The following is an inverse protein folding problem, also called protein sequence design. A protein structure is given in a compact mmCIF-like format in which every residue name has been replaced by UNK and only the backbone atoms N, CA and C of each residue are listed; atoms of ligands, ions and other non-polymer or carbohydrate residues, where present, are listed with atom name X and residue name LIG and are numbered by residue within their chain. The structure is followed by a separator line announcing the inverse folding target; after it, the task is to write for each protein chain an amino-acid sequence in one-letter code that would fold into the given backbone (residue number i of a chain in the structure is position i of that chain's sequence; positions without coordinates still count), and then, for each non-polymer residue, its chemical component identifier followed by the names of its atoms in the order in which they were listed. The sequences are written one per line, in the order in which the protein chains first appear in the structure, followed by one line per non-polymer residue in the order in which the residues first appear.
data_IF_268846949094
#
_entry.id   IF_268846949094
#
_cell.length_a   1.000
_cell.length_b   1.000
_cell.length_c   1.000
_cell.angle_alpha   90.00
_cell.angle_beta   90.00
_cell.angle_gamma   90.00
#
_symmetry.space_group_name_H-M   'P 1'
#
loop_
_entity.id
_entity.type
_entity.pdbx_description
1 polymer ?
#
# COMPACT_ATOMS: atom_id res chain seq x y z
N UNK A 1 -16.24 10.49 8.21
CA UNK A 1 -15.09 9.73 8.64
C UNK A 1 -14.22 8.84 7.05
N UNK A 2 -13.05 8.37 7.17
CA UNK A 2 -12.98 7.03 6.66
C UNK A 2 -12.16 6.12 7.04
N UNK A 3 -11.68 5.01 6.85
CA UNK A 3 -11.20 4.03 7.49
C UNK A 3 -10.50 3.11 6.45
N UNK A 4 -8.94 3.13 6.80
CA UNK A 4 -7.86 2.16 6.39
C UNK A 4 -7.50 1.60 7.26
N UNK A 5 -7.58 -0.38 6.48
CA UNK A 5 -7.28 -1.30 6.77
C UNK A 5 -6.13 -1.89 5.76
N UNK A 6 -4.65 -1.92 6.75
CA UNK A 6 -3.42 -2.15 5.86
C UNK A 6 -2.86 -3.13 6.88
N UNK A 7 -1.91 -4.10 6.12
CA UNK A 7 -0.90 -4.91 6.67
C UNK A 7 0.22 -4.24 7.09
N UNK A 8 0.67 -3.25 6.12
CA UNK A 8 1.78 -2.67 6.10
C UNK A 8 1.90 -0.85 6.46
N UNK A 9 2.28 -0.50 7.33
CA UNK A 9 2.40 0.61 7.88
C UNK A 9 3.42 1.16 8.83
N UNK A 10 3.75 2.52 8.75
CA UNK A 10 5.14 2.90 9.73
C UNK A 10 4.94 2.29 10.74
N UNK A 11 6.20 2.19 11.85
CA UNK A 11 7.43 2.48 11.19
C UNK A 11 8.01 1.04 10.43
N UNK A 12 7.16 0.38 9.81
CA UNK A 12 8.10 -0.23 8.98
C UNK A 12 8.19 0.00 7.69
N UNK A 13 9.36 0.34 6.98
CA UNK A 13 9.91 0.67 5.91
C UNK A 13 9.66 -0.04 5.08
N UNK A 14 9.25 0.27 3.37
CA UNK A 14 8.65 0.24 2.38
C UNK A 14 7.50 1.27 1.40
N UNK A 15 7.71 0.52 0.41
CA UNK A 15 6.82 1.62 -0.35
C UNK A 15 4.86 1.48 -0.22
N UNK A 16 4.47 0.37 0.22
CA UNK A 16 3.27 0.19 0.21
C UNK A 16 3.11 0.75 1.86
N UNK A 17 3.95 0.57 2.67
CA UNK A 17 4.07 1.41 4.08
C UNK A 17 3.53 2.95 3.62
N UNK A 18 5.09 3.46 3.03
CA UNK A 18 5.13 4.60 2.83
C UNK A 18 3.53 5.13 1.82
N UNK A 19 2.97 4.44 0.90
CA UNK A 19 1.82 4.44 0.03
C UNK A 19 0.67 4.85 1.20
N UNK A 20 0.42 4.06 2.37
CA UNK A 20 -0.97 3.75 3.20
C UNK A 20 -0.42 5.23 3.95
N UNK A 21 0.68 5.34 4.53
CA UNK A 21 0.37 6.71 5.76
C UNK A 21 0.13 7.96 4.62
N UNK A 22 1.08 7.83 3.52
CA UNK A 22 0.45 9.42 2.34
C UNK A 22 -0.99 9.12 1.96
N UNK A 23 -2.03 8.07 1.71
CA UNK A 23 -2.97 7.73 1.85
C UNK A 23 -3.75 8.26 2.83
N UNK A 24 -3.42 7.71 4.08
CA UNK A 24 -4.00 8.35 4.79
C UNK A 24 -3.75 9.32 5.45
N UNK A 25 -2.63 10.22 5.06
CA UNK A 25 -2.61 11.66 5.70
C UNK A 25 -3.14 12.80 4.89
N UNK A 26 -3.51 12.42 3.33
CA UNK A 26 -4.37 12.74 2.41
C UNK A 26 -5.89 12.47 3.02
N UNK A 27 -6.05 12.07 2.73
CA UNK A 27 -7.59 11.61 3.57
C UNK A 27 -7.69 12.37 4.80
N UNK A 28 -7.01 12.64 5.53
CA UNK A 28 -7.07 13.43 6.64
C UNK A 28 -7.06 14.75 6.61
N UNK A 29 -6.93 15.42 5.57
CA UNK A 29 -7.01 16.59 5.51
C UNK A 29 -8.63 16.60 4.63
N UNK A 30 -9.42 15.86 4.92
CA UNK A 30 -11.23 16.28 4.76
C UNK A 30 -11.74 15.54 5.58
N UNK A 31 -11.16 14.69 6.34
CA UNK A 31 -12.31 14.38 7.22
C UNK A 31 -11.13 13.42 8.29
N UNK A 32 -12.18 12.90 9.49
CA UNK A 32 -11.32 12.16 10.33
C UNK A 32 -11.03 10.54 9.12
N UNK A 33 -9.63 10.16 10.02
CA UNK A 33 -9.35 8.63 9.39
C UNK A 33 -9.46 7.35 10.65
N UNK A 34 -9.56 6.81 10.30
CA UNK A 34 -9.60 5.35 11.00
C UNK A 34 -8.21 4.00 10.83
N UNK A 35 -7.75 3.83 11.19
CA UNK A 35 -6.43 3.20 10.79
C UNK A 35 -6.43 1.79 11.20
N UNK A 36 -6.68 0.37 11.13
CA UNK A 36 -6.47 -0.32 11.58
C UNK A 36 -5.01 -1.21 10.98
N UNK A 37 -4.09 -1.05 11.21
CA UNK A 37 -3.06 -1.75 11.26
C UNK A 37 -2.03 -2.86 11.62
N UNK A 38 -1.57 -3.64 11.22
CA UNK A 38 -0.62 -4.59 11.90
C UNK A 38 0.21 -4.34 12.80
N UNK A 39 0.49 -4.51 13.83
CA UNK A 39 1.61 -4.39 15.01
C UNK A 39 2.77 -4.59 13.95
N UNK A 40 3.79 -3.62 14.29
CA UNK A 40 5.52 -3.78 14.33
C UNK A 40 6.10 -3.57 15.11
N UNK A 41 7.47 -3.88 15.23
CA UNK A 41 8.23 -3.35 16.42
C UNK A 41 8.42 -2.15 16.17
N UNK A 42 8.42 -1.32 17.11
CA UNK A 42 8.89 0.52 17.88
C UNK A 42 7.64 1.18 17.11
N UNK A 43 6.14 0.08 17.27
CA UNK A 43 5.44 0.99 16.41
C UNK A 43 4.88 2.11 17.67
N UNK A 44 4.64 1.82 19.05
CA UNK A 44 4.31 2.61 19.85
C UNK A 44 5.26 3.99 19.66
N UNK A 45 6.41 4.36 19.69
CA UNK A 45 7.23 5.53 19.31
C UNK A 45 6.75 6.33 17.56
N UNK A 46 6.09 5.65 17.38
CA UNK A 46 5.50 6.26 15.96
C UNK A 46 4.27 6.86 16.09
N UNK A 47 3.33 6.00 16.60
CA UNK A 47 1.89 6.04 17.01
C UNK A 47 1.77 7.36 17.90
N UNK A 48 2.61 7.63 18.80
CA UNK A 48 2.91 8.88 19.64
C UNK A 48 3.01 10.11 18.98
N UNK A 49 3.92 10.06 17.95
CA UNK A 49 4.36 10.99 17.10
C UNK A 49 3.25 11.26 16.48
N UNK A 50 2.51 10.85 15.93
CA UNK A 50 1.65 10.66 14.88
C UNK A 50 0.16 11.40 15.27
N UNK A 51 -0.68 12.21 14.42
CA UNK A 51 -1.88 12.63 14.30
C UNK A 51 -2.84 12.13 14.11
N UNK A 52 -2.30 10.53 13.78
CA UNK A 52 -3.46 9.81 13.34
C UNK A 52 -4.24 8.56 13.89
N UNK A 53 -5.41 8.35 13.80
CA UNK A 53 -5.78 7.27 15.17
C UNK A 53 -5.75 6.19 14.40
N UNK A 54 -4.87 5.37 15.02
CA UNK A 54 -4.42 4.17 14.31
C UNK A 54 -4.41 2.93 15.52
N UNK A 55 -5.13 2.04 15.00
CA UNK A 55 -5.11 1.13 16.12
C UNK A 55 -4.61 -0.60 15.31
N UNK A 56 -3.76 -0.54 16.57
CA UNK A 56 -2.92 -1.69 16.39
C UNK A 56 -3.52 -3.19 16.15
N UNK A 57 -3.25 -4.28 15.67
CA UNK A 57 -3.78 -5.07 15.58
C UNK A 57 -2.72 -6.29 16.03
N UNK A 58 -2.40 -6.56 17.31
CA UNK A 58 -1.51 -7.51 17.92
C UNK A 58 -1.79 -9.11 17.61
N UNK A 59 -0.72 -9.99 18.14
CA UNK A 59 -1.06 -11.35 18.23
C UNK A 59 -0.08 -12.41 16.25
N UNK A 60 -0.65 -13.53 16.93
CA UNK A 60 0.25 -14.28 16.10
C UNK A 60 -0.36 -14.03 14.28
N UNK A 61 0.63 -13.96 13.65
CA UNK A 61 0.42 -13.27 11.97
C UNK A 61 -1.02 -14.16 11.44
N UNK A 62 -1.20 -15.45 11.71
CA UNK A 62 -1.83 -16.29 11.07
C UNK A 62 -3.63 -16.09 11.80
N UNK A 63 -3.45 -15.61 12.86
CA UNK A 63 -4.71 -14.71 13.50
C UNK A 63 -4.98 -13.42 13.54
N UNK A 64 -4.26 -12.71 13.08
CA UNK A 64 -3.95 -11.35 13.22
C UNK A 64 -5.27 -11.00 11.87
N UNK A 65 -5.31 -11.45 10.45
CA UNK A 65 -5.82 -11.19 9.89
C UNK A 65 -7.72 -11.26 10.21
N UNK A 66 -8.03 -12.62 11.14
CA UNK A 66 -9.32 -12.56 11.66
C UNK A 66 -9.30 -11.57 12.62
N UNK A 67 -8.78 -11.42 13.53
CA UNK A 67 -8.70 -10.37 14.32
C UNK A 67 -8.78 -8.95 14.00
N UNK A 68 -8.00 -9.00 12.91
CA UNK A 68 -8.43 -7.49 12.69
C UNK A 68 -9.53 -7.36 11.77
N UNK A 69 -10.13 -8.30 11.38
CA UNK A 69 -11.41 -8.10 10.34
C UNK A 69 -12.53 -7.97 11.24
N UNK A 70 -12.59 -8.92 12.49
CA UNK A 70 -12.97 -8.92 13.56
C UNK A 70 -13.47 -7.35 14.02
N UNK A 71 -12.15 -6.34 14.27
CA UNK A 71 -11.90 -4.97 15.27
C UNK A 71 -12.68 -3.70 13.90
N UNK A 72 -12.50 -4.24 12.73
CA UNK A 72 -13.23 -3.64 11.33
C UNK A 72 -14.44 -3.49 11.01
N UNK A 73 -15.32 -4.92 11.43
CA UNK A 73 -16.49 -5.14 11.46
C UNK A 73 -17.66 -4.91 12.74
N UNK A 74 -16.86 -4.70 13.96
CA UNK A 74 -17.14 -3.95 14.96
C UNK A 74 -17.71 -2.43 15.18
N UNK A 75 -16.41 -1.80 14.44
CA UNK A 75 -16.04 -0.46 14.42
C UNK A 75 -17.29 -0.35 12.86
N UNK A 76 -17.19 -0.93 11.99
CA UNK A 76 -17.87 -0.23 10.87
C UNK A 76 -19.78 -0.69 11.76
N UNK A 77 -20.10 -1.20 12.50
CA UNK A 77 -21.33 -1.48 12.93
C UNK A 77 -21.80 -0.31 13.39
N UNK A 78 -21.00 0.32 14.30
CA UNK A 78 -21.53 1.25 14.89
C UNK A 78 -21.10 2.44 14.34
N UNK A 79 -20.73 3.08 12.90
CA UNK A 79 -19.84 3.65 12.67
C UNK A 79 -20.55 4.01 11.13
N UNK A 80 -20.86 5.35 11.08
CA UNK A 80 -20.98 5.80 9.34
C UNK A 80 -19.77 6.18 8.62
N UNK A 81 -19.33 5.95 7.88
CA UNK A 81 -18.30 6.35 6.87
C UNK A 81 -17.97 6.73 5.27
N UNK A 82 -17.63 7.21 4.85
CA UNK A 82 -17.61 7.64 3.82
C UNK A 82 -16.79 6.81 2.32
N UNK A 83 -16.18 6.04 2.97
CA UNK A 83 -15.07 4.97 2.34
C UNK A 83 -14.48 4.30 3.30
N UNK A 84 -13.93 2.79 2.20
CA UNK A 84 -12.95 1.92 3.23
C UNK A 84 -12.17 1.36 2.52
N UNK A 85 -10.80 2.01 2.59
CA UNK A 85 -9.84 1.71 2.25
C UNK A 85 -8.74 0.34 2.04
N UNK A 86 -8.36 -0.56 1.86
CA UNK A 86 -7.39 -1.89 1.65
C UNK A 86 -6.71 -1.53 1.11
N UNK A 87 -4.90 -2.05 1.85
CA UNK A 87 -4.01 -1.94 0.90
C UNK A 87 -3.66 -3.22 -0.16
N UNK A 88 -4.50 -4.60 0.21
CA UNK A 88 -4.00 -5.73 -0.55
C UNK A 88 -5.74 -6.74 -0.09
N UNK A 89 -6.14 -7.43 -1.30
CA UNK A 89 -7.30 -7.95 -1.08
C UNK A 89 -7.12 -8.75 0.10
N UNK A 90 -6.76 -9.34 0.68
CA UNK A 90 -6.59 -9.82 2.13
C UNK A 90 -7.02 -9.55 3.47
N UNK A 91 -6.85 -8.05 3.31
CA UNK A 91 -7.56 -7.52 4.34
C UNK A 91 -8.74 -6.91 4.06
N UNK A 92 -9.37 -6.89 2.42
CA UNK A 92 -10.70 -7.24 2.42
C UNK A 92 -11.61 -8.11 2.51
N UNK A 93 -10.80 -9.56 2.78
CA UNK A 93 -11.48 -10.84 2.94
C UNK A 93 -12.18 -11.54 3.70
N UNK A 94 -12.29 -11.15 4.79
CA UNK A 94 -13.00 -11.32 5.81
C UNK A 94 -14.02 -10.13 6.56
N UNK A 95 -14.01 -9.24 5.68
CA UNK A 95 -14.69 -8.06 6.09
C UNK A 95 -16.30 -8.29 5.26
N UNK A 96 -17.11 -8.08 6.23
CA UNK A 96 -18.92 -8.41 5.82
C UNK A 96 -19.04 -7.58 4.92
N UNK A 97 -19.76 -8.62 4.17
CA UNK A 97 -20.14 -8.16 3.00
C UNK A 97 -21.81 -7.01 2.57
N UNK A 98 -22.22 -7.12 3.84
CA UNK A 98 -23.34 -5.98 4.19
C UNK A 98 -22.44 -4.44 4.65
N UNK A 99 -21.28 -4.56 4.95
CA UNK A 99 -20.79 -3.14 5.06
C UNK A 99 -19.93 -2.74 3.84
N UNK A 100 -19.46 -3.58 2.94
CA UNK A 100 -19.20 -3.64 1.83
C UNK A 100 -19.86 -3.29 0.48
N UNK A 101 -21.30 -3.42 0.64
CA UNK A 101 -22.95 -3.06 0.21
C UNK A 101 -23.10 -1.66 0.72
N UNK A 102 -23.19 -1.42 2.01
CA UNK A 102 -23.63 0.02 2.55
C UNK A 102 -22.33 0.90 2.48
N UNK A 103 -21.02 0.96 2.29
CA UNK A 103 -20.01 1.94 2.09
C UNK A 103 -18.90 1.57 0.71
N UNK A 104 -19.04 2.91 0.44
CA UNK A 104 -18.16 2.45 -0.70
C UNK A 104 -16.48 2.21 -0.46
N UNK A 105 -16.25 0.91 -1.25
CA UNK A 105 -14.87 0.62 -0.58
C UNK A 105 -13.73 0.07 -2.51
N UNK A 106 -12.55 0.79 -1.47
CA UNK A 106 -11.34 0.99 -2.59
C UNK A 106 -10.27 -0.19 -1.81
N UNK A 107 -10.36 -1.32 -3.18
CA UNK A 107 -9.10 -2.22 -2.64
C UNK A 107 -7.81 -1.46 -4.22
N UNK A 108 -6.92 -1.50 -3.02
CA UNK A 108 -5.45 -1.31 -3.84
C UNK A 108 -5.06 -2.22 -4.12
N UNK A 109 -3.88 -2.80 -5.52
CA UNK A 109 -3.32 -3.23 -6.43
C UNK A 109 -2.01 -3.02 -6.31
N UNK A 110 -0.95 -3.77 -6.37
CA UNK A 110 0.63 -3.61 -6.78
C UNK A 110 1.44 -4.34 -7.77
N UNK A 111 0.33 -5.06 -7.89
CA UNK A 111 0.98 -6.27 -9.24
C UNK A 111 1.34 -7.05 -8.58
N UNK A 112 2.62 -7.33 -7.49
CA UNK A 112 2.83 -9.39 -7.18
C UNK A 112 1.89 -9.80 -6.40
N UNK A 113 1.28 -9.46 -5.70
CA UNK A 113 0.24 -10.13 -4.77
C UNK A 113 -1.02 -10.13 -6.06
N UNK A 114 -1.24 -9.76 -6.54
CA UNK A 114 -2.27 -10.67 -7.42
C UNK A 114 -2.06 -11.30 -8.87
N UNK A 115 -0.89 -11.25 -8.63
CA UNK A 115 0.20 -12.03 -9.85
C UNK A 115 -0.14 -13.75 -9.82
N UNK A 116 -1.51 -14.32 -9.52
CA UNK A 116 -1.21 -15.65 -9.25
C UNK A 116 -1.83 -16.21 -10.73
N UNK A 117 -1.48 -17.43 -11.09
CA UNK A 117 -1.22 -17.89 -12.31
C UNK A 117 -3.53 -18.49 -12.27
N UNK A 118 -3.93 -18.14 -13.47
CA UNK A 118 -5.55 -18.32 -13.84
C UNK A 118 -5.75 -20.27 -13.25
N UNK A 119 -6.47 -20.69 -13.17
CA UNK A 119 -6.91 -21.93 -12.75
C UNK A 119 -6.68 -22.43 -10.81
N UNK A 120 -5.80 -21.50 -10.50
CA UNK A 120 -5.66 -22.00 -9.07
C UNK A 120 -6.00 -21.39 -8.21
N UNK A 121 -6.17 -22.11 -7.05
CA UNK A 121 -7.17 -22.21 -5.93
C UNK A 121 -6.72 -20.54 -5.42
N UNK A 122 -5.76 -20.23 -5.18
CA UNK A 122 -5.07 -18.98 -4.77
C UNK A 122 -5.69 -17.60 -5.84
N UNK A 123 -6.03 -17.99 -7.29
CA UNK A 123 -6.28 -17.11 -7.84
C UNK A 123 -7.84 -17.18 -7.66
N UNK A 124 -8.53 -18.17 -8.10
CA UNK A 124 -9.82 -18.11 -7.78
C UNK A 124 -10.34 -17.71 -6.42
N UNK A 125 -9.79 -17.83 -5.26
CA UNK A 125 -9.84 -17.12 -4.00
C UNK A 125 -9.81 -15.63 -4.11
N UNK A 126 -8.56 -14.73 -4.46
CA UNK A 126 -8.71 -13.65 -4.87
C UNK A 126 -9.86 -12.71 -5.60
N UNK A 127 -10.18 -13.66 -6.80
CA UNK A 127 -10.96 -13.11 -7.70
C UNK A 127 -12.38 -13.00 -6.93
N UNK A 128 -12.65 -13.92 -6.03
CA UNK A 128 -13.76 -14.12 -5.15
C UNK A 128 -14.16 -13.04 -3.88
N UNK A 129 -12.67 -12.79 -3.46
CA UNK A 129 -12.61 -11.65 -2.31
C UNK A 129 -12.86 -9.92 -3.53
N UNK A 130 -12.20 -10.06 -4.72
CA UNK A 130 -12.45 -9.18 -5.35
C UNK A 130 -13.72 -8.63 -5.82
N UNK A 131 -14.57 -9.28 -6.03
CA UNK A 131 -15.71 -9.45 -6.52
C UNK A 131 -16.84 -8.91 -5.53
N UNK A 132 -15.89 -8.61 -4.12
CA UNK A 132 -16.87 -7.69 -2.94
C UNK A 132 -16.27 -6.61 -3.19
N UNK A 133 -15.62 -6.02 -3.86
CA UNK A 133 -14.45 -4.40 -3.72
C UNK A 133 -15.58 -3.56 -4.72
N UNK A 134 -16.15 -2.26 -4.17
CA UNK A 134 -16.72 -1.79 -5.09
C UNK A 134 -15.85 -1.64 -6.53
N UNK A 135 -14.68 -0.47 -5.65
CA UNK A 135 -13.62 -0.01 -6.59
C UNK A 135 -12.39 -0.79 -6.60
N UNK A 136 -11.46 -1.02 -7.64
CA UNK A 136 -9.98 -1.90 -7.61
C UNK A 136 -8.85 -0.57 -8.12
N UNK A 137 -8.12 -0.18 -7.41
CA UNK A 137 -7.01 0.94 -7.55
C UNK A 137 -5.85 0.35 -7.71
N UNK A 138 -5.55 0.62 -9.35
CA UNK A 138 -4.41 0.15 -9.74
C UNK A 138 -3.28 0.81 -10.22
N UNK A 139 -1.80 1.12 -9.29
CA UNK A 139 -1.36 2.28 -8.90
C UNK A 139 -0.28 2.45 -10.88
N UNK A 140 -0.98 1.90 -11.66
CA UNK A 140 -0.36 2.00 -13.09
C UNK A 140 -1.23 0.95 -13.93
N UNK A 141 -0.94 1.98 -14.96
CA UNK A 141 -1.63 0.75 -16.31
C UNK A 141 -0.87 -0.70 -16.65
N UNK A 142 0.18 -0.51 -16.14
CA UNK A 142 0.65 -2.39 -16.10
C UNK A 142 -0.12 -2.95 -15.04
N UNK A 143 -0.11 -2.42 -13.55
CA UNK A 143 -0.81 -3.15 -12.90
C UNK A 143 -2.31 -3.86 -12.74
N UNK A 144 -2.93 -2.57 -13.46
CA UNK A 144 -3.72 -2.77 -14.55
C UNK A 144 -4.56 -3.71 -15.07
N UNK A 145 -3.40 -4.39 -16.66
CA UNK A 145 -3.44 -5.09 -17.65
C UNK A 145 -2.95 -6.20 -16.86
N UNK A 146 -2.34 -6.44 -16.04
CA UNK A 146 -1.79 -7.55 -14.73
C UNK A 146 -3.52 -8.27 -13.83
N UNK A 147 -3.81 -7.04 -13.77
CA UNK A 147 -5.30 -7.48 -12.68
C UNK A 147 -6.20 -8.12 -14.01
N UNK A 148 -6.59 -7.97 -15.21
CA UNK A 148 -7.25 -8.05 -16.12
C UNK A 148 -6.55 -9.23 -16.60
N UNK A 149 -5.37 -9.69 -16.83
CA UNK A 149 -4.75 -10.91 -17.08
C UNK A 149 -5.20 -11.92 -15.84
N UNK A 150 -5.20 -11.49 -14.48
CA UNK A 150 -5.25 -12.65 -13.43
C UNK A 150 -7.10 -12.82 -13.26
N UNK A 151 -7.98 -11.55 -14.45
CA UNK A 151 -9.36 -12.41 -14.49
C UNK A 151 -9.98 -11.20 -13.18
N UNK A 152 -9.75 -10.17 -12.93
CA UNK A 152 -10.16 -9.27 -12.30
C UNK A 152 -11.09 -8.55 -12.94
N UNK A 153 -12.44 -7.92 -12.64
CA UNK A 153 -13.66 -6.98 -13.82
C UNK A 153 -12.75 -5.85 -13.92
N UNK A 154 -12.51 -4.82 -15.21
CA UNK A 154 -11.72 -4.23 -15.93
C UNK A 154 -12.93 -2.96 -15.49
N UNK A 155 -14.25 -3.41 -15.44
CA UNK A 155 -14.47 -1.91 -15.13
C UNK A 155 -14.42 -1.35 -13.73
N UNK A 156 -14.40 -1.94 -12.78
CA UNK A 156 -13.90 -1.61 -11.43
C UNK A 156 -12.61 -1.38 -11.13
N UNK A 157 -11.53 -1.48 -12.31
CA UNK A 157 -10.54 -1.47 -12.49
C UNK A 157 -9.87 0.77 -12.80
N UNK A 158 -9.49 0.73 -11.44
CA UNK A 158 -9.59 2.22 -11.52
C UNK A 158 -7.68 2.55 -11.56
N UNK A 159 -7.07 3.53 -12.65
CA UNK A 159 -5.88 3.99 -11.83
C UNK A 159 -5.61 5.22 -11.56
N UNK A 160 -4.79 5.28 -10.56
CA UNK A 160 -4.53 6.50 -9.69
C UNK A 160 -2.96 6.01 -9.69
N UNK A 161 -2.24 6.91 -9.78
CA UNK A 161 -0.51 6.76 -9.84
C UNK A 161 -0.77 7.26 -7.84
N UNK A 162 0.64 6.96 -7.62
CA UNK A 162 0.99 6.97 -6.27
C UNK A 162 1.24 8.38 -6.51
N UNK A 163 0.91 8.93 -5.08
CA UNK A 163 1.68 10.91 -5.02
C UNK A 163 3.13 10.69 -4.79
N UNK A 164 3.78 11.55 -4.72
CA UNK A 164 5.33 11.59 -4.10
C UNK A 164 5.11 12.69 -2.79
N UNK A 165 5.74 13.24 -1.89
CA UNK A 165 6.47 14.41 -1.12
C UNK A 165 6.84 15.12 -2.48
N UNK A 166 7.13 16.36 -2.27
CA UNK A 166 7.68 17.01 -2.66
C UNK A 166 9.09 17.38 -2.26
N UNK A 167 9.99 17.85 -2.75
CA UNK A 167 11.60 17.55 -2.49
C UNK A 167 11.53 18.88 -1.12
N UNK A 168 11.80 18.27 -0.13
CA UNK A 168 12.47 19.41 1.05
C UNK A 168 13.41 20.11 0.13
N UNK A 169 13.42 21.37 0.74
CA UNK A 169 14.52 22.58 0.19
C UNK A 169 15.91 21.90 0.86
N UNK A 170 17.02 21.34 0.12
CA UNK A 170 18.04 21.05 0.28
C UNK A 170 18.76 21.99 0.71
N UNK A 171 19.39 21.73 2.09
CA UNK A 171 20.27 22.53 2.79
C UNK A 171 21.96 22.65 1.71
N UNK A 172 22.24 23.85 1.82
CA UNK A 172 23.64 23.79 0.68
C UNK A 172 24.89 22.97 1.14
N UNK A 173 24.84 22.48 2.44
CA UNK A 173 25.98 21.47 3.18
C UNK A 173 25.51 20.27 2.34
N UNK A 174 24.01 19.89 2.21
CA UNK A 174 24.04 18.53 1.57
C UNK A 174 24.56 18.66 0.28
N UNK A 175 23.96 19.71 -0.33
CA UNK A 175 24.52 19.97 -1.96
C UNK A 175 25.97 19.99 -1.87
N UNK A 176 27.07 20.25 -1.34
CA UNK A 176 28.08 20.53 -1.47
C UNK A 176 28.79 18.96 -1.28
N UNK A 177 28.03 18.26 -0.15
CA UNK A 177 28.64 17.26 0.11
C UNK A 177 28.36 15.74 -0.85
N UNK A 178 27.46 15.73 -1.96
CA UNK A 178 26.70 15.68 -3.04
C UNK A 178 27.52 15.70 -4.03
N UNK A 179 28.03 17.20 -4.36
CA UNK A 179 29.14 17.73 -5.35
C UNK A 179 30.80 17.00 -5.46
N UNK A 180 30.44 16.80 -3.84
CA UNK A 180 32.49 16.02 -3.36
C UNK A 180 32.50 14.62 -3.85
N UNK A 181 31.01 13.79 -3.39
CA UNK A 181 31.01 12.56 -3.51
C UNK A 181 30.74 12.16 -5.00
N UNK A 182 29.94 13.22 -5.86
CA UNK A 182 29.48 12.48 -7.73
C UNK A 182 30.70 13.33 -8.10
N UNK A 183 31.88 13.68 -7.79
CA UNK A 183 32.88 14.67 -8.40
C UNK A 183 32.35 15.51 -9.74
N UNK A 184 33.02 15.93 -10.62
CA UNK A 184 32.59 16.33 -11.92
C UNK A 184 32.49 15.67 -13.42
N UNK A 185 32.58 14.51 -13.46
CA UNK A 185 32.13 13.44 -14.31
C UNK A 185 30.80 12.99 -14.64
N UNK A 186 30.71 13.21 -15.70
CA UNK A 186 29.33 13.05 -16.62
C UNK A 186 29.53 12.05 -17.86
N UNK A 187 28.59 10.83 -17.82
CA UNK A 187 27.29 11.22 -17.20
C UNK A 187 27.43 10.82 -15.22
N UNK A 188 26.18 10.77 -14.56
CA UNK A 188 26.62 10.60 -13.71
C UNK A 188 25.04 9.29 -13.27
N UNK A 189 25.60 8.74 -12.69
CA UNK A 189 24.21 7.00 -12.87
C UNK A 189 24.01 6.93 -11.65
N UNK A 190 22.77 7.09 -11.14
CA UNK A 190 22.65 6.71 -9.64
C UNK A 190 21.37 5.17 -9.52
N UNK A 191 21.70 4.40 -8.69
CA UNK A 191 20.54 3.26 -8.48
C UNK A 191 20.38 3.41 -7.04
N UNK A 192 19.22 3.83 -6.69
CA UNK A 192 18.78 3.33 -5.33
C UNK A 192 17.55 2.71 -5.46
N UNK A 193 17.57 1.29 -4.78
CA UNK A 193 17.25 0.36 -4.46
C UNK A 193 17.44 -1.14 -3.28
N UNK A 194 16.68 -1.72 -3.22
CA UNK A 194 16.81 -2.67 -2.61
C UNK A 194 17.95 -3.83 -3.18
N UNK A 195 19.30 -4.67 -2.48
CA UNK A 195 20.04 -5.20 -3.42
C UNK A 195 18.92 -6.72 -3.89
N UNK A 196 17.96 -6.71 -4.50
CA UNK A 196 16.76 -7.84 -5.05
C UNK A 196 17.74 -8.00 -6.29
N UNK A 197 17.45 -9.46 -6.68
CA UNK A 197 17.76 -9.59 -8.51
C UNK A 197 16.70 -9.01 -9.21
N UNK A 198 15.39 -8.80 -9.17
CA UNK A 198 14.22 -7.94 -9.32
C UNK A 198 14.81 -6.53 -9.71
N UNK A 199 15.81 -5.92 -9.51
CA UNK A 199 16.11 -4.43 -9.17
C UNK A 199 17.26 -4.64 -10.49
N UNK A 200 17.66 -5.46 -10.41
CA UNK A 200 19.10 -5.86 -11.94
C UNK A 200 19.98 -4.65 -11.90
N UNK A 201 20.33 -5.17 -10.60
CA UNK A 201 21.66 -4.05 -9.90
C UNK A 201 22.87 -4.49 -11.41
N UNK A 202 22.61 -5.60 -11.24
CA UNK A 202 24.03 -6.54 -12.35
C UNK A 202 23.44 -6.02 -13.79
N UNK A 203 22.66 -5.87 -14.39
CA UNK A 203 22.29 -5.59 -15.63
C UNK A 203 22.57 -3.65 -15.79
N UNK A 204 22.62 -3.04 -14.85
CA UNK A 204 22.48 -1.86 -14.57
C UNK A 204 24.26 -1.56 -15.09
N UNK A 205 25.53 -2.38 -13.97
CA UNK A 205 26.62 -2.68 -14.10
C UNK A 205 27.13 -2.99 -15.41
N UNK A 206 26.52 -3.86 -16.01
CA UNK A 206 26.56 -4.47 -17.61
C UNK A 206 26.62 -3.87 -18.32
N UNK A 207 25.48 -2.95 -18.47
CA UNK A 207 25.41 -2.11 -19.18
C UNK A 207 26.21 -0.69 -19.66
N UNK A 208 26.79 -0.15 -18.30
CA UNK A 208 27.72 0.19 -18.22
C UNK A 208 29.13 0.27 -18.55
N UNK A 209 29.19 -0.87 -18.46
CA UNK A 209 30.87 -1.50 -18.48
C UNK A 209 31.23 -0.95 -20.27
N UNK A 210 30.11 -1.48 -21.24
CA UNK A 210 29.81 -1.42 -22.63
C UNK A 210 29.85 -0.14 -23.14
#
# INVERSE_FOLDING_TARGET
MFVVITRNFPPDVGGIQSLMEGLSKGLAKHDSVKIFADEYLDYENYDQGSNLDITRVKGFKIFRKFRKAFLVNEYLKSNDVKGIFFDHWKSLEHIKLEYLNKFPSFCLIHSKEINHPLGTSLNSRMNKVFKKAKFIIANSKYTKDLGVRMGLEENKIHIIHPGTNYPVKIEKKEELKAKEIFGSTFPKIITIARLDKRKSHQNILMTIKN
#
